data_IF_963311520269
#
_entry.id   IF_963311520269
#
_cell.length_a   1.000
_cell.length_b   1.000
_cell.length_c   1.000
_cell.angle_alpha   90.00
_cell.angle_beta   90.00
_cell.angle_gamma   90.00
#
_symmetry.space_group_name_H-M   'P 1'
#
loop_
_entity.id
_entity.type
_entity.pdbx_description
1 polymer ?
#
# COMPACT_ATOMS: atom_id res chain seq x y z
N UNK A 1 -29.51 -24.30 -7.34
CA UNK A 1 -28.13 -24.21 -7.60
C UNK A 1 -27.63 -23.58 -7.93
N UNK A 2 -28.03 -21.97 -7.44
CA UNK A 2 -27.33 -20.62 -7.70
C UNK A 2 -26.27 -20.36 -6.44
N UNK A 3 -26.59 -20.92 -5.42
CA UNK A 3 -26.08 -19.89 -4.32
C UNK A 3 -24.58 -19.96 -4.08
N UNK A 4 -23.82 -21.58 -5.10
CA UNK A 4 -22.51 -21.23 -4.80
C UNK A 4 -21.53 -20.70 -5.36
N UNK A 5 -21.72 -19.87 -6.32
CA UNK A 5 -21.19 -18.83 -7.15
C UNK A 5 -21.55 -17.18 -6.58
N UNK A 6 -21.95 -16.91 -5.76
CA UNK A 6 -22.37 -15.44 -5.04
C UNK A 6 -20.81 -15.92 -4.18
N UNK A 7 -20.64 -16.92 -3.11
CA UNK A 7 -19.68 -16.93 -1.98
C UNK A 7 -18.25 -17.11 -2.69
N UNK A 8 -17.70 -17.25 -4.44
CA UNK A 8 -16.79 -16.98 -5.11
C UNK A 8 -16.13 -15.48 -5.29
N UNK A 9 -17.35 -14.62 -5.72
CA UNK A 9 -16.84 -13.41 -6.02
C UNK A 9 -16.79 -12.56 -4.63
N UNK A 10 -16.99 -13.08 -3.43
CA UNK A 10 -16.77 -12.45 -2.41
C UNK A 10 -15.49 -12.74 -1.49
N UNK A 11 -14.64 -13.82 -1.59
CA UNK A 11 -13.51 -14.19 -1.05
C UNK A 11 -12.27 -14.41 -1.54
N UNK A 12 -11.83 -13.20 -2.31
CA UNK A 12 -10.72 -13.15 -2.90
C UNK A 12 -9.81 -11.67 -2.01
N UNK A 13 -9.94 -12.27 -0.78
CA UNK A 13 -9.09 -11.21 0.21
C UNK A 13 -7.71 -11.86 0.61
N UNK A 14 -7.15 -12.57 -0.33
CA UNK A 14 -5.99 -13.06 0.30
C UNK A 14 -5.05 -12.29 0.47
N UNK A 15 -4.18 -12.31 1.47
CA UNK A 15 -3.51 -11.37 1.62
C UNK A 15 -2.11 -11.72 0.75
N UNK A 16 -1.82 -10.83 -0.08
CA UNK A 16 -0.65 -11.41 -1.43
C UNK A 16 0.68 -11.37 -0.90
N UNK A 17 0.78 -10.77 0.48
CA UNK A 17 2.32 -11.16 0.73
C UNK A 17 2.66 -11.96 1.89
N UNK A 18 3.68 -13.13 2.10
CA UNK A 18 4.24 -13.30 3.14
C UNK A 18 4.34 -12.96 3.80
N UNK A 19 5.11 -13.22 5.48
CA UNK A 19 5.47 -12.35 6.44
C UNK A 19 6.65 -12.44 6.42
N UNK A 20 7.67 -12.80 5.54
CA UNK A 20 8.80 -13.04 5.15
C UNK A 20 9.36 -11.49 4.87
N UNK A 21 8.00 -11.37 3.08
CA UNK A 21 8.61 -10.91 2.86
C UNK A 21 8.14 -9.28 2.98
N UNK A 22 7.25 -9.27 4.32
CA UNK A 22 7.49 -7.70 5.01
C UNK A 22 8.81 -7.66 5.64
N UNK A 23 9.29 -8.45 6.37
CA UNK A 23 10.30 -7.99 7.04
C UNK A 23 11.72 -8.22 5.99
N UNK A 24 11.85 -8.18 4.60
CA UNK A 24 12.48 -7.82 3.84
C UNK A 24 12.46 -6.78 3.24
N UNK A 25 11.29 -5.99 2.83
CA UNK A 25 11.29 -4.48 2.63
C UNK A 25 11.46 -4.08 3.68
N UNK A 26 11.02 -3.60 4.85
CA UNK A 26 11.26 -3.30 6.19
C UNK A 26 12.96 -3.54 6.34
N UNK A 27 13.78 -4.48 6.44
CA UNK A 27 15.56 -4.54 6.56
C UNK A 27 16.22 -3.81 5.08
N UNK A 28 15.58 -3.64 4.25
CA UNK A 28 16.55 -2.93 2.69
C UNK A 28 15.73 -1.63 3.29
N UNK A 29 14.95 -1.17 3.69
CA UNK A 29 14.90 0.25 3.80
C UNK A 29 15.37 0.81 5.04
N UNK A 30 16.26 -0.16 6.58
CA UNK A 30 16.67 0.28 7.33
C UNK A 30 18.49 0.19 6.81
N UNK A 31 18.77 -0.57 5.98
CA UNK A 31 19.68 -1.12 5.40
C UNK A 31 19.91 0.51 4.32
N UNK A 32 19.17 0.39 3.66
CA UNK A 32 19.69 1.68 2.46
C UNK A 32 19.79 3.18 3.37
N UNK A 33 18.73 3.53 4.51
CA UNK A 33 18.64 4.96 5.51
C UNK A 33 20.32 4.34 5.79
N UNK A 34 20.72 3.28 6.77
CA UNK A 34 21.95 3.15 7.33
C UNK A 34 23.22 3.39 6.80
N UNK A 35 23.35 2.59 5.72
CA UNK A 35 23.83 2.87 4.20
C UNK A 35 24.64 4.17 3.80
N UNK A 36 23.23 4.90 3.65
CA UNK A 36 23.55 6.56 3.51
C UNK A 36 23.73 7.11 5.00
N UNK A 37 23.84 7.12 5.88
CA UNK A 37 24.38 8.13 6.92
C UNK A 37 25.99 7.31 7.31
N UNK A 38 26.16 6.24 7.03
CA UNK A 38 27.10 6.40 6.97
C UNK A 38 28.41 6.47 6.33
N UNK A 39 27.81 6.38 4.65
CA UNK A 39 28.63 7.19 3.66
C UNK A 39 28.57 8.91 4.06
N UNK A 40 27.38 8.97 4.70
CA UNK A 40 27.63 10.60 4.96
C UNK A 40 28.55 11.11 5.91
N UNK A 41 28.74 10.18 6.78
CA UNK A 41 29.59 10.27 8.57
C UNK A 41 31.62 10.36 7.93
N UNK A 42 31.67 9.31 6.97
CA UNK A 42 33.08 8.53 5.96
C UNK A 42 33.15 9.16 5.20
N UNK A 43 32.77 10.61 4.57
CA UNK A 43 32.59 11.50 3.85
C UNK A 43 33.62 12.71 4.36
N UNK A 44 34.79 12.79 3.29
CA UNK A 44 36.10 14.28 3.87
C UNK A 44 35.21 15.46 3.68
N UNK A 45 34.60 15.55 4.13
CA UNK A 45 33.34 16.80 4.34
C UNK A 45 33.42 18.07 5.30
N UNK A 46 33.06 19.24 5.18
CA UNK A 46 33.06 20.04 6.08
C UNK A 46 31.66 19.73 6.71
N UNK A 47 31.53 20.00 8.35
CA UNK A 47 30.43 19.40 9.33
C UNK A 47 28.87 19.82 8.85
N UNK A 48 29.01 21.14 7.90
CA UNK A 48 27.85 22.49 7.72
C UNK A 48 27.41 21.47 6.41
N UNK A 49 28.21 21.20 5.25
CA UNK A 49 27.35 20.60 4.15
C UNK A 49 27.18 18.87 4.55
N UNK A 50 28.00 18.58 5.54
CA UNK A 50 27.44 17.10 6.10
C UNK A 50 25.91 17.05 6.82
N UNK A 51 25.70 18.40 7.60
CA UNK A 51 24.54 18.43 7.89
C UNK A 51 23.27 18.96 6.68
N UNK A 52 23.51 19.75 5.77
CA UNK A 52 22.51 19.63 4.99
C UNK A 52 22.46 18.29 4.13
N UNK A 53 23.66 17.53 3.71
CA UNK A 53 23.22 16.23 2.90
C UNK A 53 22.19 15.12 4.18
N UNK A 54 22.55 15.44 5.37
CA UNK A 54 21.68 14.60 6.15
C UNK A 54 20.25 15.40 6.46
N UNK A 55 20.04 16.50 5.94
CA UNK A 55 18.55 16.92 6.12
C UNK A 55 18.10 16.55 4.74
N UNK A 56 18.32 16.55 4.18
CA UNK A 56 17.80 16.63 2.68
C UNK A 56 17.71 14.91 2.51
N UNK A 57 18.06 14.06 2.73
CA UNK A 57 18.49 12.72 3.10
C UNK A 57 17.29 12.46 3.93
N UNK A 58 17.04 12.65 5.26
CA UNK A 58 15.04 12.47 6.00
C UNK A 58 14.41 13.37 5.11
N UNK A 59 14.49 14.05 4.92
CA UNK A 59 13.52 15.13 4.36
C UNK A 59 12.91 13.67 3.09
N UNK A 60 13.84 13.58 2.34
CA UNK A 60 13.59 12.66 0.99
C UNK A 60 12.77 11.48 1.19
N UNK A 61 13.59 10.80 2.46
CA UNK A 61 12.88 9.09 3.00
C UNK A 61 11.32 9.74 3.38
N UNK A 62 11.64 10.72 4.36
CA UNK A 62 10.00 11.08 5.21
C UNK A 62 9.30 11.10 4.14
N UNK A 63 9.53 11.77 3.06
CA UNK A 63 8.79 12.18 1.83
C UNK A 63 8.44 10.85 1.20
N UNK A 64 8.97 10.02 0.75
CA UNK A 64 8.83 8.92 0.09
C UNK A 64 7.85 7.43 0.78
N UNK A 65 8.39 7.81 2.04
CA UNK A 65 7.05 7.07 3.16
C UNK A 65 5.65 7.32 3.14
N UNK A 66 5.60 9.12 2.99
CA UNK A 66 4.34 9.69 3.04
C UNK A 66 3.11 9.13 1.57
N UNK A 67 4.57 9.13 0.62
CA UNK A 67 3.54 9.00 -0.87
C UNK A 67 3.27 7.37 -0.47
N UNK A 68 4.52 6.39 -0.13
CA UNK A 68 3.96 5.15 0.27
C UNK A 68 2.80 4.74 0.98
N UNK A 69 2.04 5.44 2.13
CA UNK A 69 0.81 5.68 2.90
C UNK A 69 0.00 5.97 2.10
N UNK A 70 -0.24 7.11 1.80
CA UNK A 70 -1.26 7.72 1.03
C UNK A 70 -1.32 6.57 -0.35
N UNK A 71 -0.78 6.23 -0.96
CA UNK A 71 -0.88 5.29 -1.85
C UNK A 71 -1.88 3.95 -1.62
N UNK A 72 -1.23 3.41 -0.59
CA UNK A 72 -1.79 2.41 0.24
C UNK A 72 -3.15 3.01 0.64
N UNK A 73 -3.09 4.01 1.68
CA UNK A 73 -4.61 4.55 1.46
C UNK A 73 -5.86 5.03 0.67
N UNK A 74 -5.24 4.99 -0.82
CA UNK A 74 -5.92 5.09 -1.56
C UNK A 74 -6.60 3.40 -2.03
N UNK A 75 -5.44 2.73 -2.50
CA UNK A 75 -5.48 1.30 -2.53
C UNK A 75 -6.46 0.66 -1.96
N UNK A 76 -6.54 0.17 -0.68
CA UNK A 76 -7.95 0.03 0.37
C UNK A 76 -9.07 1.08 -0.14
N UNK A 77 -8.91 2.40 0.05
CA UNK A 77 -10.33 2.69 -0.34
C UNK A 77 -10.98 2.50 -1.72
N UNK A 78 -10.30 2.30 -2.87
CA UNK A 78 -10.76 1.45 -4.39
C UNK A 78 -11.35 0.63 -3.99
N UNK A 79 -10.48 -0.45 -2.83
CA UNK A 79 -11.17 -2.19 -2.82
C UNK A 79 -12.94 -1.56 -1.92
N UNK A 80 -12.54 -0.71 -1.51
CA UNK A 80 -13.72 -0.61 -0.38
C UNK A 80 -15.27 -0.34 -1.37
N UNK A 81 -14.89 1.06 -1.86
CA UNK A 81 -15.88 1.66 -2.87
C UNK A 81 -16.61 0.52 -3.81
N UNK A 82 -15.53 -0.34 -4.65
CA UNK A 82 -16.07 -1.70 -5.62
C UNK A 82 -16.68 -2.50 -5.44
N UNK A 83 -16.53 -2.88 -3.87
CA UNK A 83 -17.54 -3.90 -3.12
C UNK A 83 -18.56 -3.63 -2.92
N UNK A 84 -19.22 -2.00 -2.24
CA UNK A 84 -20.67 -1.08 -1.88
C UNK A 84 -21.04 -1.25 -3.12
N UNK A 85 -20.36 -0.98 -4.69
CA UNK A 85 -20.89 -1.04 -6.12
C UNK A 85 -21.39 -2.13 -6.48
N UNK A 86 -20.30 -3.16 -6.31
CA UNK A 86 -20.87 -4.60 -5.99
C UNK A 86 -22.73 -5.12 -5.61
N UNK A 87 -22.28 -4.76 -4.16
CA UNK A 87 -23.93 -4.56 -3.24
C UNK A 87 -24.69 -4.21 -3.72
N UNK A 88 -24.63 -2.67 -4.23
CA UNK A 88 -25.45 -1.74 -5.05
C UNK A 88 -25.71 -2.29 -5.99
N UNK A 89 -25.39 -2.35 -7.24
CA UNK A 89 -25.99 -3.26 -8.49
C UNK A 89 -26.43 -4.70 -8.16
N UNK A 90 -25.92 -5.60 -7.06
CA UNK A 90 -26.80 -6.57 -7.02
C UNK A 90 -28.41 -6.58 -6.30
N UNK A 91 -28.26 -5.24 -5.68
CA UNK A 91 -29.70 -4.97 -5.26
C UNK A 91 -30.82 -4.35 -6.03
N UNK A 92 -30.08 -3.51 -7.09
CA UNK A 92 -30.47 -3.50 -8.43
C UNK A 92 -31.33 -4.44 -8.99
N UNK A 93 -30.17 -4.97 -9.70
CA UNK A 93 -30.89 -5.65 -10.21
C UNK A 93 -31.71 -6.90 -9.69
N UNK A 94 -32.13 -7.19 -8.31
CA UNK A 94 -32.84 -8.32 -7.91
C UNK A 94 -33.78 -7.47 -7.49
N UNK A 95 -33.85 -6.00 -7.71
CA UNK A 95 -34.85 -5.01 -7.44
C UNK A 95 -35.92 -4.94 -8.85
N UNK A 96 -35.28 -4.92 -9.60
CA UNK A 96 -35.59 -4.80 -11.42
C UNK A 96 -36.13 -6.17 -12.10
N UNK A 97 -35.75 -7.54 -11.89
CA UNK A 97 -36.03 -8.45 -12.09
C UNK A 97 -37.01 -8.64 -13.33
N UNK A 98 -37.03 -8.48 -14.54
CA UNK A 98 -38.10 -8.76 -15.76
C UNK A 98 -38.45 -9.73 -16.38
N UNK A 99 -37.82 -10.39 -15.13
CA UNK A 99 -38.41 -11.99 -16.20
C UNK A 99 -40.12 -12.87 -15.00
N UNK A 100 -40.31 -11.98 -14.13
CA UNK A 100 -41.09 -12.28 -13.37
C UNK A 100 -42.57 -12.21 -14.37
N UNK A 101 -43.12 -12.74 -14.95
CA UNK A 101 -44.52 -13.21 -15.53
C UNK A 101 -44.91 -14.13 -15.38
#
# INVERSE_FOLDING_TARGET
MATTKSNSVLNSASNPHSTGWIIQVWASLVISIGGTLVGITYAPINAWVRGYLAMGVMFSVGSAISVTKTTRDIHEAQQFTSRIDAAKLERLLASHDPYKM
#
